data_IF_712299271712
#
_entry.id   IF_712299271712
#
_cell.length_a   1.000
_cell.length_b   1.000
_cell.length_c   1.000
_cell.angle_alpha   90.00
_cell.angle_beta   90.00
_cell.angle_gamma   90.00
#
_symmetry.space_group_name_H-M   'P 1'
#
loop_
_entity.id
_entity.type
_entity.pdbx_description
1 polymer ?
#
# COMPACT_ATOMS: atom_id res chain seq x y z
N UNK A 1 13.39 -5.01 12.45
CA UNK A 1 12.72 -5.71 11.05
C UNK A 1 13.96 -6.92 10.93
N UNK A 2 13.87 -8.06 11.09
CA UNK A 2 15.17 -9.43 10.87
C UNK A 2 15.59 -8.86 9.66
N UNK A 3 16.82 -9.66 9.28
CA UNK A 3 17.17 -9.88 7.87
C UNK A 3 16.19 -10.65 7.24
N UNK A 4 15.41 -11.67 7.42
CA UNK A 4 14.75 -12.69 6.75
C UNK A 4 13.82 -11.59 6.44
N UNK A 5 13.19 -11.32 7.22
CA UNK A 5 11.82 -10.07 6.97
C UNK A 5 12.33 -9.20 6.18
N UNK A 6 13.79 -8.77 5.69
CA UNK A 6 14.10 -7.74 5.22
C UNK A 6 14.14 -8.50 3.38
N UNK A 7 14.95 -9.69 3.72
CA UNK A 7 14.61 -10.24 2.32
C UNK A 7 13.34 -10.75 1.78
N UNK A 8 12.45 -10.69 2.26
CA UNK A 8 10.93 -11.29 2.34
C UNK A 8 10.55 -10.17 1.64
N UNK A 9 10.81 -8.79 1.95
CA UNK A 9 10.42 -7.71 1.66
C UNK A 9 10.71 -7.27 0.04
N UNK A 10 12.10 -7.12 -0.20
CA UNK A 10 12.88 -7.06 -1.45
C UNK A 10 11.97 -8.11 -2.44
N UNK A 11 11.85 -9.51 -2.14
CA UNK A 11 11.02 -9.97 -2.95
C UNK A 11 9.58 -9.85 -3.10
N UNK A 12 9.05 -9.44 -2.15
CA UNK A 12 7.48 -8.78 -2.47
C UNK A 12 7.83 -7.65 -3.36
N UNK A 13 8.27 -6.86 -2.79
CA UNK A 13 8.62 -5.41 -4.05
C UNK A 13 9.08 -5.61 -5.17
N UNK A 14 10.38 -6.24 -5.78
CA UNK A 14 10.42 -6.74 -7.21
C UNK A 14 9.53 -7.52 -7.64
N UNK A 15 8.23 -8.57 -7.36
CA UNK A 15 6.92 -9.20 -7.44
C UNK A 15 6.42 -7.84 -7.79
N UNK A 16 5.53 -7.19 -7.28
CA UNK A 16 4.72 -6.52 -7.45
C UNK A 16 4.70 -4.96 -8.52
N UNK A 17 6.22 -4.74 -8.73
CA UNK A 17 7.10 -3.78 -9.77
C UNK A 17 6.82 -4.73 -11.01
N UNK A 18 7.43 -5.66 -10.94
CA UNK A 18 7.34 -6.72 -12.13
C UNK A 18 6.12 -6.96 -12.66
N UNK A 19 5.06 -7.24 -12.03
CA UNK A 19 3.84 -7.76 -12.47
C UNK A 19 2.95 -6.42 -12.81
N UNK A 20 3.40 -5.17 -12.03
CA UNK A 20 2.65 -3.70 -12.77
C UNK A 20 2.86 -3.41 -13.74
N UNK A 21 4.68 -3.67 -14.26
CA UNK A 21 5.15 -3.05 -15.25
C UNK A 21 4.76 -4.05 -16.72
N UNK A 22 4.63 -5.45 -16.50
CA UNK A 22 4.24 -6.17 -17.39
C UNK A 22 2.85 -5.69 -17.72
N UNK A 23 1.93 -5.60 -17.16
CA UNK A 23 0.21 -5.78 -16.69
C UNK A 23 -0.05 -3.88 -17.68
N UNK A 24 1.22 -2.99 -17.29
CA UNK A 24 0.93 -1.83 -18.23
C UNK A 24 1.01 -1.73 -19.74
N UNK A 25 2.43 -2.45 -19.68
CA UNK A 25 3.13 -2.98 -21.19
C UNK A 25 1.93 -3.39 -21.60
N UNK A 26 1.15 -4.31 -21.45
CA UNK A 26 0.03 -4.89 -21.92
C UNK A 26 -1.18 -4.29 -22.20
N UNK A 27 -1.20 -2.75 -21.81
CA UNK A 27 -2.41 -1.91 -22.02
C UNK A 27 -3.06 -1.44 -20.60
N UNK A 28 -3.39 -2.42 -19.37
CA UNK A 28 -3.47 -2.19 -18.46
C UNK A 28 -2.86 -0.38 -17.90
N UNK A 29 -3.91 0.15 -17.36
CA UNK A 29 -3.74 1.24 -16.54
C UNK A 29 -4.26 1.53 -14.97
N UNK A 30 -3.89 2.31 -14.17
CA UNK A 30 -4.39 2.42 -12.93
C UNK A 30 -5.93 3.28 -13.06
N UNK A 31 -6.42 2.68 -12.14
CA UNK A 31 -8.07 3.09 -12.42
C UNK A 31 -8.38 3.00 -10.82
N UNK A 32 -9.37 3.63 -10.38
CA UNK A 32 -10.39 3.38 -8.89
C UNK A 32 -10.89 2.18 -8.92
N UNK A 33 -11.31 1.28 -9.97
CA UNK A 33 -12.22 0.12 -10.40
C UNK A 33 -11.21 -0.74 -11.11
N UNK A 34 -11.90 -2.07 -11.01
CA UNK A 34 -11.75 -3.29 -11.74
C UNK A 34 -9.84 -3.64 -11.88
N UNK A 35 -9.44 -4.03 -12.79
CA UNK A 35 -7.54 -4.54 -12.91
C UNK A 35 -7.02 -3.47 -12.46
N UNK A 36 -7.16 -1.99 -12.66
CA UNK A 36 -6.50 -1.06 -12.68
C UNK A 36 -6.28 -0.59 -11.37
N UNK A 37 -7.16 -0.84 -10.10
CA UNK A 37 -7.75 -1.14 -8.73
C UNK A 37 -6.36 -1.57 -7.87
N UNK A 38 -6.45 -3.32 -8.68
CA UNK A 38 -5.43 -4.07 -8.38
C UNK A 38 -3.92 -3.95 -8.80
N UNK A 39 -3.63 -3.13 -9.54
CA UNK A 39 -2.46 -2.53 -9.98
C UNK A 39 -2.40 -1.38 -8.98
N UNK A 40 -2.89 -0.37 -8.40
CA UNK A 40 -2.97 0.39 -7.37
C UNK A 40 -2.06 0.01 -5.91
N UNK A 41 -3.25 -1.59 -5.58
CA UNK A 41 -2.47 -1.81 -4.35
C UNK A 41 -1.17 -2.59 -4.69
N UNK A 42 -0.88 -3.33 -5.65
CA UNK A 42 0.27 -3.46 -5.86
C UNK A 42 1.82 -2.47 -5.64
N UNK A 43 1.17 -1.33 -6.18
CA UNK A 43 2.30 -0.17 -6.29
C UNK A 43 2.23 0.34 -4.56
N UNK A 44 1.31 0.62 -4.20
CA UNK A 44 0.72 1.14 -2.29
C UNK A 44 1.65 -0.03 -2.05
N UNK A 45 1.82 -1.27 -2.38
CA UNK A 45 1.94 -2.52 -0.84
C UNK A 45 3.80 -2.26 -1.61
N UNK A 46 4.21 -2.10 -2.67
CA UNK A 46 5.68 -1.86 -2.76
C UNK A 46 6.53 -0.93 -2.36
N UNK A 47 5.58 0.74 -2.66
CA UNK A 47 5.58 1.77 -1.51
C UNK A 47 5.94 1.55 -0.16
N UNK A 48 4.86 0.79 0.26
CA UNK A 48 4.52 1.00 2.23
C UNK A 48 6.27 -0.20 1.91
N UNK A 49 6.73 -1.27 1.82
CA UNK A 49 7.67 -1.73 2.09
C UNK A 49 8.80 -1.25 2.27
N UNK A 50 9.44 -0.27 0.79
CA UNK A 50 10.28 0.47 0.23
C UNK A 50 10.07 1.46 1.20
N UNK A 51 9.19 2.14 1.94
CA UNK A 51 9.30 2.94 2.71
C UNK A 51 10.17 2.37 4.16
N UNK A 52 9.61 1.33 4.79
CA UNK A 52 9.76 0.74 6.02
C UNK A 52 11.71 0.57 5.68
N UNK A 53 11.74 -0.33 4.64
CA UNK A 53 13.59 0.00 3.99
C UNK A 53 13.87 1.00 3.69
N UNK A 54 13.35 2.00 4.01
CA UNK A 54 14.35 3.32 3.42
C UNK A 54 14.61 3.40 2.41
N UNK A 55 13.65 3.23 1.37
CA UNK A 55 14.73 3.06 -0.07
C UNK A 55 13.21 4.36 -0.63
N UNK A 56 13.91 5.40 -1.09
CA UNK A 56 13.03 6.68 -1.92
C UNK A 56 12.31 5.94 -3.02
N UNK A 57 11.39 6.87 -3.49
CA UNK A 57 10.94 7.18 -4.58
C UNK A 57 11.54 6.90 -6.42
N UNK A 58 12.69 7.31 -6.14
CA UNK A 58 14.18 7.35 -7.13
C UNK A 58 14.70 5.85 -7.04
N UNK A 59 14.70 4.60 -5.77
CA UNK A 59 15.23 3.75 -6.07
C UNK A 59 14.08 2.72 -6.13
N UNK A 60 12.66 2.89 -6.21
CA UNK A 60 11.57 1.88 -7.09
C UNK A 60 11.79 2.16 -8.44
N UNK A 61 12.31 3.24 -9.08
CA UNK A 61 11.86 4.01 -9.90
C UNK A 61 13.59 3.09 -11.05
N UNK A 62 14.42 3.23 -10.23
CA UNK A 62 15.81 2.34 -10.83
C UNK A 62 15.13 0.83 -10.86
N UNK A 63 14.56 0.44 -9.95
CA UNK A 63 14.68 -0.59 -9.61
C UNK A 63 13.66 -1.46 -11.01
N UNK A 64 12.65 -0.69 -11.29
CA UNK A 64 11.79 -0.68 -12.58
C UNK A 64 12.34 -0.91 -13.90
N UNK A 65 13.43 0.49 -13.92
CA UNK A 65 14.42 0.20 -14.67
C UNK A 65 15.14 -1.27 -14.84
N UNK A 66 15.96 -1.53 -13.79
CA UNK A 66 16.29 -2.85 -14.07
C UNK A 66 15.43 -3.72 -14.15
N UNK A 67 14.21 -4.12 -13.68
CA UNK A 67 13.29 -5.06 -14.52
C UNK A 67 13.15 -5.02 -15.73
N UNK A 68 12.89 -3.51 -16.38
CA UNK A 68 12.81 -3.69 -18.17
C UNK A 68 14.10 -4.05 -18.57
N UNK A 69 14.95 -3.81 -17.81
CA UNK A 69 16.40 -4.43 -18.76
C UNK A 69 16.50 -5.65 -19.03
N UNK A 70 16.21 -6.15 -17.61
CA UNK A 70 16.44 -7.77 -17.27
C UNK A 70 15.64 -8.86 -18.50
N UNK A 71 14.09 -8.20 -18.47
CA UNK A 71 13.44 -8.94 -19.16
C UNK A 71 12.97 -8.57 -20.76
N UNK A 72 13.47 -7.46 -21.17
CA UNK A 72 13.35 -6.37 -22.59
C UNK A 72 14.37 -7.31 -23.13
N UNK A 73 14.95 -8.02 -23.30
CA UNK A 73 15.48 -9.22 -24.17
C UNK A 73 14.54 -10.21 -24.62
N UNK A 74 13.68 -10.71 -24.18
CA UNK A 74 12.80 -11.58 -24.34
C UNK A 74 11.37 -10.94 -24.58
N UNK A 75 10.96 -10.23 -23.93
CA UNK A 75 10.07 -9.41 -23.98
C UNK A 75 10.09 -7.72 -24.20
N UNK A 76 10.59 -7.61 -26.08
CA UNK A 76 10.80 -6.76 -26.29
C UNK A 76 9.87 -5.53 -26.15
N UNK A 77 8.46 -5.65 -26.28
CA UNK A 77 6.92 -4.55 -26.06
C UNK A 77 7.61 -3.67 -24.49
N UNK A 78 8.28 -4.43 -23.76
CA UNK A 78 8.38 -3.81 -22.49
C UNK A 78 9.27 -2.44 -22.81
N UNK A 79 10.39 -2.92 -23.37
CA UNK A 79 11.32 -1.40 -24.42
C UNK A 79 10.40 -0.53 -25.07
N UNK A 80 9.91 -1.41 -25.90
CA UNK A 80 8.78 -0.37 -26.75
C UNK A 80 8.26 0.70 -26.04
N UNK A 81 7.51 -0.06 -25.28
CA UNK A 81 6.72 1.13 -24.19
C UNK A 81 7.02 2.01 -23.08
N UNK A 82 8.81 1.54 -22.68
CA UNK A 82 9.18 1.77 -21.42
C UNK A 82 8.86 3.26 -21.12
N UNK A 83 9.19 4.21 -22.06
CA UNK A 83 8.47 5.69 -21.20
C UNK A 83 6.78 5.54 -20.84
N UNK A 84 6.09 4.88 -21.78
CA UNK A 84 5.06 5.08 -21.06
C UNK A 84 4.32 4.46 -19.81
N UNK A 85 4.94 3.16 -19.62
CA UNK A 85 5.18 2.39 -18.39
C UNK A 85 5.82 3.42 -17.24
N UNK A 86 6.55 4.02 -17.61
CA UNK A 86 7.64 4.82 -16.30
C UNK A 86 6.47 6.23 -15.95
N UNK A 87 6.07 6.79 -16.89
CA UNK A 87 5.26 8.26 -16.93
C UNK A 87 4.26 7.64 -16.14
N UNK A 88 3.35 6.31 -16.10
CA UNK A 88 2.37 6.18 -15.50
C UNK A 88 2.85 5.41 -13.67
N UNK A 89 4.28 4.83 -14.02
CA UNK A 89 4.46 4.04 -12.48
C UNK A 89 4.87 5.46 -12.10
N UNK A 90 5.52 6.39 -12.79
CA UNK A 90 6.46 7.65 -11.24
C UNK A 90 5.28 8.14 -10.61
N UNK A 91 4.25 8.47 -11.86
CA UNK A 91 2.60 9.37 -11.16
C UNK A 91 2.08 8.38 -9.94
N UNK A 92 2.04 6.97 -10.33
CA UNK A 92 1.35 6.40 -8.72
C UNK A 92 2.38 5.75 -7.71
N UNK A 93 3.66 5.82 -8.06
CA UNK A 93 4.85 5.58 -6.74
C UNK A 93 5.09 7.16 -6.13
N UNK A 94 5.09 8.23 -6.74
CA UNK A 94 5.34 9.42 -6.45
C UNK A 94 3.96 9.98 -5.37
N UNK A 95 2.63 9.65 -5.98
CA UNK A 95 1.12 9.73 -5.24
C UNK A 95 1.61 8.85 -3.83
N UNK A 96 1.53 7.99 -4.18
CA UNK A 96 1.31 6.73 -2.83
C UNK A 96 2.94 7.05 -2.04
N UNK A 97 4.20 7.80 -1.92
CA UNK A 97 4.98 7.67 -1.25
C UNK A 97 4.49 9.08 -0.33
N UNK A 98 3.97 9.81 -1.27
CA UNK A 98 3.15 11.33 -0.19
C UNK A 98 2.51 10.89 0.83
N UNK A 99 1.18 9.84 0.06
CA UNK A 99 0.36 9.68 0.62
C UNK A 99 1.05 8.72 2.22
N UNK A 100 2.08 8.17 1.84
CA UNK A 100 2.64 7.59 3.14
C UNK A 100 3.11 8.50 4.36
N UNK A 101 3.93 9.23 4.00
CA UNK A 101 4.85 10.13 4.25
C UNK A 101 3.69 11.01 5.10
N UNK A 102 2.56 11.45 4.92
CA UNK A 102 1.79 12.34 5.15
C UNK A 102 0.90 11.80 6.47
N UNK A 103 0.65 10.57 5.84
CA UNK A 103 -0.38 9.28 7.03
C UNK A 103 0.85 9.02 8.82
N UNK A 104 2.41 8.94 8.07
CA UNK A 104 3.14 8.97 9.06
C UNK A 104 3.48 10.11 9.92
N UNK A 105 3.38 11.58 9.18
CA UNK A 105 3.78 12.48 10.15
C UNK A 105 2.06 13.42 11.13
N UNK A 106 1.43 12.38 10.06
CA UNK A 106 -0.49 12.35 11.01
C UNK A 106 -0.47 11.63 12.37
N UNK A 107 0.09 10.52 12.35
CA UNK A 107 0.34 9.51 13.04
C UNK A 107 1.84 9.79 14.88
N UNK A 108 2.74 10.62 14.19
CA UNK A 108 3.23 11.11 14.76
C UNK A 108 3.01 12.53 15.61
N UNK A 109 2.09 13.17 14.81
CA UNK A 109 1.77 14.63 15.37
C UNK A 109 0.90 14.04 16.66
N UNK A 110 -0.09 13.21 16.33
CA UNK A 110 -0.87 12.16 17.31
C UNK A 110 -0.16 11.79 18.23
N UNK A 111 0.64 11.08 18.18
CA UNK A 111 1.86 10.32 19.40
C UNK A 111 2.29 11.50 20.45
N UNK A 112 2.73 12.62 19.69
CA UNK A 112 3.55 13.83 20.69
C UNK A 112 2.20 14.73 21.17
N UNK A 113 1.39 14.77 20.57
CA UNK A 113 0.28 15.44 21.73
C UNK A 113 -0.02 14.59 22.48
N UNK A 114 -0.32 13.27 22.76
CA UNK A 114 -0.96 12.21 23.36
C UNK A 114 0.23 11.59 24.17
N UNK A 115 0.18 11.48 25.75
CA UNK A 115 0.97 10.93 26.46
C UNK A 115 1.08 9.26 26.74
N UNK A 116 -0.86 9.55 26.74
CA UNK A 116 -0.85 7.78 26.75
C UNK A 116 -0.55 6.55 25.69
N UNK A 117 -0.43 5.91 25.95
CA UNK A 117 0.75 4.95 24.77
C UNK A 117 -0.50 4.01 24.43
N UNK A 118 -1.33 4.47 24.97
CA UNK A 118 -2.54 2.78 24.28
C UNK A 118 -3.42 3.87 23.31
N UNK A 119 -3.41 3.72 22.55
CA UNK A 119 -3.94 4.77 21.25
C UNK A 119 -5.18 3.79 21.33
N UNK A 120 -6.69 3.95 21.53
CA UNK A 120 -7.88 3.93 21.43
C UNK A 120 -8.39 3.40 19.85
N UNK A 121 -8.62 2.47 20.12
CA UNK A 121 -9.21 0.98 18.90
C UNK A 121 -9.66 1.96 17.79
N UNK A 122 -10.98 2.99 17.87
CA UNK A 122 -11.53 3.86 17.18
C UNK A 122 -11.19 4.60 16.47
N UNK A 123 -9.37 5.25 17.23
CA UNK A 123 -8.76 5.96 16.41
C UNK A 123 -7.99 5.22 14.86
N UNK A 124 -7.83 4.13 15.58
CA UNK A 124 -6.96 3.24 14.75
C UNK A 124 -7.43 2.72 13.65
N UNK A 125 -9.17 2.66 14.01
CA UNK A 125 -9.88 1.97 12.61
C UNK A 125 -10.45 3.09 11.99
N UNK A 126 -10.23 4.43 12.36
CA UNK A 126 -10.84 5.55 11.78
C UNK A 126 -9.62 5.84 10.83
N UNK A 127 -8.17 5.84 11.41
CA UNK A 127 -7.12 5.80 10.15
C UNK A 127 -7.41 4.49 8.78
N UNK A 128 -7.81 3.65 9.60
CA UNK A 128 -7.29 2.23 8.30
C UNK A 128 -8.98 2.64 7.50
N UNK A 129 -10.22 2.98 8.24
CA UNK A 129 -11.04 2.68 7.14
C UNK A 129 -11.38 4.22 6.38
N UNK A 130 -11.21 5.40 7.47
CA UNK A 130 -11.85 6.64 6.90
C UNK A 130 -10.43 6.90 6.20
N UNK A 131 -9.70 7.50 6.70
CA UNK A 131 -7.72 7.81 6.15
C UNK A 131 -7.48 6.83 5.21
N UNK A 132 -7.87 5.86 5.02
CA UNK A 132 -7.76 4.26 4.21
C UNK A 132 -5.59 4.47 4.61
N UNK A 133 -5.54 5.11 5.52
CA UNK A 133 -4.04 4.37 6.25
C UNK A 133 -3.70 2.73 6.28
N UNK A 134 -2.87 2.22 5.57
CA UNK A 134 -2.76 0.79 5.74
C UNK A 134 -2.33 0.32 7.45
N UNK A 135 -2.90 -0.59 8.07
CA UNK A 135 -2.90 -1.14 9.12
C UNK A 135 -1.55 -1.12 9.79
N UNK A 136 -0.76 -1.57 8.31
CA UNK A 136 0.97 -1.86 8.97
C UNK A 136 1.57 -0.90 8.89
N UNK A 137 0.96 0.51 8.06
CA UNK A 137 2.06 1.76 8.47
C UNK A 137 1.92 2.27 9.83
N UNK A 138 0.52 1.97 10.61
CA UNK A 138 -0.24 2.33 12.03
C UNK A 138 0.73 1.57 12.62
N UNK A 139 0.38 0.31 12.97
CA UNK A 139 1.36 -0.29 13.88
C UNK A 139 2.60 0.03 13.53
N UNK A 140 3.26 0.11 12.41
CA UNK A 140 5.14 0.65 12.54
C UNK A 140 5.09 2.00 12.96
N UNK A 141 4.38 3.08 12.93
CA UNK A 141 4.40 4.29 12.98
C UNK A 141 4.45 4.03 14.84
N UNK A 142 3.70 3.58 15.25
CA UNK A 142 3.17 3.22 16.73
C UNK A 142 4.64 2.77 17.56
N UNK A 143 5.33 1.72 17.06
CA UNK A 143 5.72 0.61 17.57
C UNK A 143 6.87 1.46 17.46
N UNK A 144 7.64 1.94 16.83
CA UNK A 144 8.66 2.93 16.64
C UNK A 144 8.74 4.63 17.73
N UNK A 145 7.90 4.67 18.57
CA UNK A 145 7.32 5.99 19.27
C UNK A 145 7.16 4.90 20.74
N UNK A 146 6.79 3.50 20.91
CA UNK A 146 6.14 3.01 22.03
C UNK A 146 4.78 3.52 22.43
N UNK A 147 3.85 3.36 21.19
CA UNK A 147 2.61 3.28 21.21
C UNK A 147 1.85 2.03 21.09
N UNK A 148 1.15 1.70 21.54
CA UNK A 148 0.29 0.50 20.90
C UNK A 148 -1.17 0.63 21.06
N UNK A 149 -1.92 -0.23 20.35
CA UNK A 149 -3.15 -0.48 20.72
C UNK A 149 -4.41 -2.18 20.54
N UNK A 150 -5.40 -1.71 20.75
CA UNK A 150 -5.91 -3.22 21.74
C UNK A 150 -6.32 -3.80 19.53
N UNK A 151 -5.66 -4.87 19.89
CA UNK A 151 -5.67 -5.67 18.50
C UNK A 151 -6.95 -6.30 18.41
N UNK A 152 -8.25 -6.90 19.49
CA UNK A 152 -9.35 -7.26 20.13
C UNK A 152 -9.95 -6.33 20.12
N UNK A 153 -10.09 -5.22 19.79
CA UNK A 153 -11.14 -4.31 19.64
C UNK A 153 -11.55 -3.70 18.50
N UNK A 154 -10.03 -3.22 18.01
CA UNK A 154 -9.73 -3.18 16.45
C UNK A 154 -10.62 -4.23 15.79
N UNK A 155 -10.31 -5.79 16.31
CA UNK A 155 -10.91 -6.78 15.54
C UNK A 155 -12.45 -6.76 15.42
N UNK A 156 -13.30 -6.32 16.78
CA UNK A 156 -14.20 -6.11 16.60
C UNK A 156 -14.94 -4.92 16.38
N UNK A 157 -14.38 -3.83 15.99
CA UNK A 157 -14.81 -3.15 14.69
C UNK A 157 -14.97 -3.26 13.93
N UNK A 158 -14.07 -4.07 12.99
CA UNK A 158 -13.71 -4.42 11.53
C UNK A 158 -15.30 -5.44 11.52
N UNK A 159 -15.15 -6.42 12.67
CA UNK A 159 -16.75 -7.30 12.34
C UNK A 159 -17.86 -6.72 12.68
N UNK A 160 -18.05 -5.68 13.41
CA UNK A 160 -19.45 -4.81 13.16
C UNK A 160 -19.55 -4.14 11.88
N UNK A 161 -18.68 -3.49 11.30
CA UNK A 161 -18.57 -2.47 10.22
C UNK A 161 -18.98 -3.84 8.95
N UNK A 162 -18.30 -5.04 9.21
CA UNK A 162 -18.63 -5.90 7.69
C UNK A 162 -20.14 -6.52 8.55
N UNK A 163 -20.99 -6.68 9.62
CA UNK A 163 -21.86 -6.99 9.46
C UNK A 163 -23.00 -6.01 9.08
N UNK A 164 -22.55 -4.86 9.52
CA UNK A 164 -22.97 -3.86 8.73
C UNK A 164 -23.77 -3.41 7.06
N UNK A 165 -22.32 -3.69 6.70
CA UNK A 165 -22.47 -3.69 4.93
C UNK A 165 -22.58 -4.81 4.61
N UNK A 166 -23.12 -6.29 5.51
CA UNK A 166 -23.98 -7.38 4.74
C UNK A 166 -25.41 -6.90 5.08
N UNK A 167 -25.60 -6.60 6.30
CA UNK A 167 -27.43 -5.97 6.52
C UNK A 167 -27.77 -4.77 5.26
N UNK A 168 -27.22 -3.73 4.61
CA UNK A 168 -27.50 -2.74 4.39
C UNK A 168 -27.55 -3.60 3.06
N UNK A 169 -26.74 -4.57 2.62
CA UNK A 169 -26.95 -5.37 1.13
C UNK A 169 -28.39 -5.76 0.99
N UNK A 170 -28.41 -6.88 1.75
CA UNK A 170 -29.58 -7.30 2.16
C UNK A 170 -30.73 -6.89 2.39
N UNK A 171 -30.58 -5.68 2.95
CA UNK A 171 -32.04 -5.04 3.14
C UNK A 171 -32.20 -4.04 1.68
N UNK A 172 -31.22 -3.96 0.50
CA UNK A 172 -31.10 -3.38 -0.62
C UNK A 172 -31.69 -4.61 -1.56
N UNK A 173 -31.57 -5.91 -1.30
CA UNK A 173 -32.27 -6.78 -2.21
C UNK A 173 -31.07 -6.95 -3.21
N UNK A 174 -29.53 -6.90 -3.41
CA UNK A 174 -28.89 -6.85 -3.88
C UNK A 174 -28.50 -8.82 -3.05
N UNK A 175 -28.51 -9.44 -4.40
CA UNK A 175 -28.33 -11.19 -3.99
C UNK A 175 -26.19 -10.78 -4.62
N UNK A 176 -25.72 -11.31 -4.05
CA UNK A 176 -24.24 -11.39 -3.92
C UNK A 176 -24.52 -12.72 -4.67
N UNK A 177 -23.77 -11.55 -6.32
CA UNK A 177 -22.81 -12.32 -7.43
C UNK A 177 -21.38 -12.78 -6.69
#
# INVERSE_FOLDING_TARGET
MNANEQKGNYYIIADHLRTTIFALADGAAFAPKGRGYILKKLVKRAVLLSFFLNFSPEDLLAFSQKLIEINGSFYIHLKEKESSIFDSLKKEINHNFNFIQNSSQKIDRYCQKNSQKLVPAEKIFFWYDTDGIPLELIEYCLKQKGYDFSQKEFNELLEKQKKRGKEDREKRGIAAF
#
